data_IF_896375380358
#
_entry.id   IF_896375380358
#
_cell.length_a   1.000
_cell.length_b   1.000
_cell.length_c   1.000
_cell.angle_alpha   90.00
_cell.angle_beta   90.00
_cell.angle_gamma   90.00
#
_symmetry.space_group_name_H-M   'P 1'
#
loop_
_entity.id
_entity.type
_entity.pdbx_description
1 polymer ?
#
# COMPACT_ATOMS: atom_id res chain seq x y z
N UNK A 1 25.57 58.08 5.31
CA UNK A 1 25.43 57.09 6.46
C UNK A 1 24.48 56.61 6.11
N UNK A 2 22.88 57.42 5.25
CA UNK A 2 21.83 56.95 5.17
C UNK A 2 22.07 55.71 3.78
N UNK A 3 23.09 55.57 2.92
CA UNK A 3 23.16 54.75 2.17
C UNK A 3 23.65 53.48 2.85
N UNK A 4 24.58 53.15 3.57
CA UNK A 4 24.75 51.94 4.47
C UNK A 4 24.19 51.25 5.02
N UNK A 5 23.24 52.29 5.52
CA UNK A 5 21.91 51.35 6.51
C UNK A 5 21.22 50.94 5.82
N UNK A 6 20.62 51.54 4.25
CA UNK A 6 19.43 51.02 3.30
C UNK A 6 20.41 49.71 2.87
N UNK A 7 21.74 49.76 2.45
CA UNK A 7 22.29 48.94 1.89
C UNK A 7 22.55 47.87 2.61
N UNK A 8 22.45 47.56 4.16
CA UNK A 8 22.31 46.64 5.07
C UNK A 8 21.21 46.16 5.40
N UNK A 9 19.79 47.11 5.05
CA UNK A 9 18.94 46.44 4.99
C UNK A 9 17.88 45.64 3.86
N UNK A 10 18.34 46.15 2.81
CA UNK A 10 18.38 45.18 2.09
C UNK A 10 18.95 43.72 1.48
N UNK A 11 20.33 44.32 2.09
CA UNK A 11 20.72 42.68 2.09
C UNK A 11 20.58 41.60 3.11
N UNK A 12 20.21 42.33 4.31
CA UNK A 12 19.34 41.48 5.00
C UNK A 12 17.76 40.93 4.82
N UNK A 13 17.10 42.00 4.23
CA UNK A 13 15.45 41.58 3.66
C UNK A 13 16.47 40.74 2.29
N UNK A 14 16.69 40.83 1.46
CA UNK A 14 17.01 39.73 0.30
C UNK A 14 17.28 38.14 0.98
N UNK A 15 18.14 38.15 2.17
CA UNK A 15 18.85 37.42 3.10
C UNK A 15 17.55 36.31 3.45
N UNK A 16 16.67 37.28 4.21
CA UNK A 16 15.59 36.43 4.93
C UNK A 16 14.29 36.13 3.83
N UNK A 17 14.41 36.64 3.00
CA UNK A 17 13.55 36.45 1.45
C UNK A 17 14.22 34.88 0.52
N UNK A 18 15.31 35.13 0.26
CA UNK A 18 15.80 33.51 0.13
C UNK A 18 15.78 32.58 1.12
N UNK A 19 16.23 32.68 2.88
CA UNK A 19 15.91 31.97 3.80
C UNK A 19 14.43 31.29 2.96
N UNK A 20 13.53 31.93 3.21
CA UNK A 20 11.93 31.50 3.40
C UNK A 20 11.61 30.88 2.46
N UNK A 21 11.84 31.82 1.12
CA UNK A 21 11.41 30.74 -0.23
C UNK A 21 12.30 29.36 0.23
N UNK A 22 13.86 28.88 0.58
CA UNK A 22 13.95 27.71 0.60
C UNK A 22 13.10 26.82 1.48
N UNK A 23 12.74 27.62 2.64
CA UNK A 23 12.35 26.66 3.52
C UNK A 23 10.98 26.62 3.58
N UNK A 24 9.59 26.91 2.70
CA UNK A 24 9.10 26.89 1.96
C UNK A 24 9.04 25.82 0.83
N UNK A 25 10.20 25.90 0.03
CA UNK A 25 10.07 24.82 -0.99
C UNK A 25 10.52 23.70 -0.67
N UNK A 26 11.30 23.23 0.63
CA UNK A 26 11.58 22.05 1.70
C UNK A 26 10.24 21.79 1.82
N UNK A 27 9.39 22.55 2.72
CA UNK A 27 8.14 21.61 3.17
C UNK A 27 7.59 21.30 2.34
N UNK A 28 7.00 21.90 0.90
CA UNK A 28 6.37 21.15 -0.29
C UNK A 28 7.21 20.59 -0.80
N UNK A 29 7.93 20.20 -0.67
CA UNK A 29 8.97 18.74 -1.27
C UNK A 29 8.70 17.97 0.16
N UNK A 30 8.68 18.22 0.95
CA UNK A 30 8.53 17.13 2.18
C UNK A 30 7.00 16.40 1.98
N UNK A 31 5.64 16.97 1.90
CA UNK A 31 4.68 17.29 2.26
C UNK A 31 4.27 16.17 0.75
N UNK A 32 4.90 16.37 -0.50
CA UNK A 32 4.92 15.56 -1.85
C UNK A 32 5.60 14.14 -1.59
N UNK A 33 6.66 14.16 -1.14
CA UNK A 33 7.15 12.98 -0.80
C UNK A 33 6.49 12.42 0.16
N UNK A 34 6.01 12.71 1.20
CA UNK A 34 4.89 12.09 2.27
C UNK A 34 3.70 11.53 1.27
N UNK A 35 3.19 12.33 0.48
CA UNK A 35 1.97 12.36 -0.17
C UNK A 35 2.24 10.82 -1.25
N UNK A 36 3.22 11.22 -2.52
CA UNK A 36 3.35 10.86 -3.50
C UNK A 36 4.94 9.12 -2.93
N UNK A 37 5.46 9.72 -2.11
CA UNK A 37 6.28 8.42 -2.03
C UNK A 37 5.82 6.99 -0.95
N UNK A 38 4.47 7.57 -0.50
CA UNK A 38 4.23 6.46 0.44
C UNK A 38 3.19 5.29 0.00
N UNK A 39 3.00 4.14 0.48
CA UNK A 39 1.74 3.30 -0.33
C UNK A 39 0.52 3.59 0.78
N UNK A 40 -0.08 4.14 -0.27
CA UNK A 40 -1.97 4.59 -0.30
C UNK A 40 -2.07 3.26 0.07
N UNK A 41 -1.80 2.22 0.01
CA UNK A 41 -2.94 0.98 0.40
C UNK A 41 -2.12 0.52 1.46
N UNK A 42 -1.35 0.40 2.12
CA UNK A 42 -0.36 0.60 3.78
C UNK A 42 -1.48 0.12 4.74
N UNK A 43 -1.65 -0.85 5.86
CA UNK A 43 -2.61 -0.89 6.39
C UNK A 43 -3.32 -2.25 6.63
N UNK A 44 -4.28 -2.19 7.48
CA UNK A 44 -4.86 -3.14 7.65
C UNK A 44 -6.74 -3.13 6.92
N UNK A 45 -7.07 -3.92 5.80
CA UNK A 45 -7.90 -3.89 5.57
C UNK A 45 -8.87 -5.55 5.60
N UNK A 46 -10.33 -4.89 5.89
CA UNK A 46 -11.05 -6.61 5.91
C UNK A 46 -12.37 -6.18 4.67
N UNK A 47 -12.94 -7.51 4.49
CA UNK A 47 -13.74 -7.85 3.82
C UNK A 47 -15.47 -8.11 4.17
N UNK A 48 -16.23 -8.11 4.54
CA UNK A 48 -16.92 -8.61 4.99
C UNK A 48 -17.98 -9.97 4.49
N UNK A 49 -17.57 -9.65 2.79
CA UNK A 49 -18.09 -10.16 1.99
C UNK A 49 -17.40 -11.71 1.74
N UNK A 50 -15.94 -11.90 2.13
CA UNK A 50 -15.38 -13.04 2.07
C UNK A 50 -14.28 -13.37 3.58
N UNK A 51 -14.92 -12.36 4.08
CA UNK A 51 -14.36 -12.70 5.69
C UNK A 51 -12.23 -12.62 5.30
N UNK A 52 -11.80 -12.01 4.14
CA UNK A 52 -10.73 -11.76 4.29
C UNK A 52 -10.00 -10.78 5.21
N UNK A 53 -8.94 -10.61 5.39
CA UNK A 53 -8.54 -9.78 6.28
C UNK A 53 -6.96 -9.42 5.68
N UNK A 54 -6.31 -8.22 5.11
CA UNK A 54 -5.43 -8.09 4.22
C UNK A 54 -4.72 -7.33 5.25
N UNK A 55 -3.23 -7.50 5.31
CA UNK A 55 -2.35 -6.54 5.96
C UNK A 55 -1.31 -6.14 4.98
N UNK A 56 -1.49 -4.92 3.82
CA UNK A 56 -0.61 -4.30 3.51
C UNK A 56 0.63 -3.66 4.43
N UNK A 57 1.83 -4.48 3.97
CA UNK A 57 2.80 -3.82 4.21
C UNK A 57 3.44 -3.25 3.56
N UNK A 58 4.74 -2.52 3.39
CA UNK A 58 5.99 -1.90 3.23
C UNK A 58 6.86 -2.89 2.58
N UNK A 59 7.29 -2.65 1.45
CA UNK A 59 8.31 -3.69 1.04
C UNK A 59 7.68 -4.57 0.08
N UNK A 60 6.88 -4.73 -0.55
CA UNK A 60 6.01 -5.29 -1.44
C UNK A 60 5.34 -6.65 -1.05
N UNK A 61 5.34 -6.98 0.40
CA UNK A 61 4.60 -7.89 0.90
C UNK A 61 3.10 -7.71 1.66
N UNK A 62 2.28 -8.42 1.40
CA UNK A 62 0.54 -8.43 1.76
C UNK A 62 0.42 -9.76 2.44
N UNK A 63 0.03 -9.41 4.02
CA UNK A 63 -0.27 -11.06 4.56
C UNK A 63 -2.13 -11.36 4.43
N UNK A 64 -2.52 -11.81 3.81
CA UNK A 64 -3.72 -12.85 3.56
C UNK A 64 -3.97 -13.85 5.04
N UNK A 65 -5.11 -13.00 5.61
CA UNK A 65 -6.27 -13.90 6.61
C UNK A 65 -6.77 -14.31 5.90
N UNK A 66 -7.42 -15.99 5.92
CA UNK A 66 -9.14 -15.66 5.81
C UNK A 66 -9.20 -17.74 6.27
N UNK A 67 -10.38 -18.25 5.53
CA UNK A 67 -10.37 -19.78 6.11
C UNK A 67 -10.83 -19.87 4.52
N UNK A 68 -9.82 -21.18 3.80
CA UNK A 68 -10.10 -21.81 3.20
C UNK A 68 -9.74 -23.20 3.28
N UNK A 69 -10.81 -23.86 2.77
CA UNK A 69 -11.22 -25.56 3.11
C UNK A 69 -11.70 -25.42 4.38
N UNK A 70 -12.19 -24.69 4.99
CA UNK A 70 -12.49 -24.59 6.78
C UNK A 70 -11.50 -24.59 7.59
N UNK A 71 -10.10 -24.11 7.37
CA UNK A 71 -8.85 -23.91 7.78
C UNK A 71 -9.08 -22.59 8.09
N UNK A 72 -8.70 -21.92 8.96
CA UNK A 72 -8.04 -20.32 8.95
C UNK A 72 -6.21 -20.67 8.84
N UNK A 73 -6.04 -19.69 8.01
CA UNK A 73 -4.14 -19.67 7.33
C UNK A 73 -4.40 -18.19 7.57
N UNK A 74 -2.52 -18.03 7.53
CA UNK A 74 -2.58 -16.84 7.17
C UNK A 74 -1.24 -16.80 6.35
N UNK A 75 -1.00 -16.06 5.31
CA UNK A 75 -0.36 -16.60 4.00
C UNK A 75 0.12 -14.99 3.71
N UNK A 76 1.34 -15.13 3.71
CA UNK A 76 2.34 -13.68 2.60
C UNK A 76 2.26 -14.11 1.31
N UNK A 77 2.10 -13.32 1.03
CA UNK A 77 2.01 -12.80 -0.77
C UNK A 77 2.77 -11.73 -1.16
N UNK A 78 3.32 -11.41 -2.22
CA UNK A 78 4.15 -10.75 -3.03
C UNK A 78 3.04 -9.93 -3.67
N UNK A 79 3.31 -8.30 -4.00
CA UNK A 79 2.69 -7.31 -4.61
C UNK A 79 3.33 -6.60 -5.49
N UNK A 80 2.98 -5.68 -6.27
CA UNK A 80 3.55 -4.38 -7.25
C UNK A 80 2.79 -3.54 -7.06
N UNK A 81 2.81 -2.34 -7.09
CA UNK A 81 1.88 -1.22 -7.21
C UNK A 81 2.09 -0.19 -8.27
N UNK A 82 1.55 -0.12 -9.29
CA UNK A 82 1.77 1.27 -10.04
C UNK A 82 0.82 2.13 -9.41
N UNK A 83 1.06 3.42 -9.00
CA UNK A 83 0.04 4.46 -8.59
C UNK A 83 -0.14 5.18 -9.22
N UNK A 84 0.52 5.65 -10.34
CA UNK A 84 -0.16 6.28 -11.46
C UNK A 84 -1.34 5.98 -12.61
N UNK A 85 -0.94 4.43 -12.57
CA UNK A 85 -2.34 3.83 -13.63
C UNK A 85 -3.01 2.79 -12.21
N UNK A 86 -2.91 3.18 -10.85
CA UNK A 86 -3.78 2.78 -9.94
C UNK A 86 -3.30 0.74 -10.75
N UNK A 87 -2.61 0.43 -10.08
CA UNK A 87 -2.64 -0.92 -10.54
C UNK A 87 -1.78 -1.56 -9.81
N UNK A 88 -2.31 -2.52 -8.80
CA UNK A 88 -1.84 -3.57 -8.02
C UNK A 88 -1.60 -4.67 -8.44
N UNK A 89 -0.49 -5.29 -8.25
CA UNK A 89 0.03 -7.06 -8.60
C UNK A 89 -0.18 -7.82 -7.69
N UNK A 90 -0.44 -8.91 -7.06
CA UNK A 90 -0.83 -9.41 -6.25
C UNK A 90 -0.46 -10.95 -7.13
N UNK A 91 0.85 -11.42 -6.50
CA UNK A 91 1.51 -12.35 -6.81
C UNK A 91 2.02 -13.46 -5.78
N UNK A 92 1.57 -14.80 -6.08
CA UNK A 92 2.21 -16.04 -5.07
C UNK A 92 3.32 -15.60 -4.96
N UNK A 93 3.94 -16.84 -3.64
CA UNK A 93 4.38 -16.59 -2.76
C UNK A 93 4.85 -18.05 -2.00
N UNK A 94 5.78 -18.99 -3.27
CA UNK A 94 5.20 -20.73 -2.83
C UNK A 94 6.28 -21.22 -1.38
N UNK A 95 7.18 -20.29 -0.82
CA UNK A 95 7.22 -20.43 0.47
C UNK A 95 6.98 -20.02 1.73
N UNK A 96 5.50 -19.17 1.50
CA UNK A 96 4.61 -19.36 2.28
C UNK A 96 3.97 -19.83 2.12
N UNK A 97 3.41 -20.57 0.75
CA UNK A 97 2.68 -21.37 0.78
C UNK A 97 2.93 -22.69 1.62
N UNK A 98 3.86 -23.69 1.53
CA UNK A 98 4.47 -24.45 1.93
C UNK A 98 4.12 -23.96 3.70
N UNK A 99 5.09 -23.19 4.04
CA UNK A 99 4.87 -23.14 6.03
C UNK A 99 3.38 -22.78 6.12
N UNK A 100 2.69 -22.12 5.68
CA UNK A 100 1.11 -22.66 5.70
C UNK A 100 0.78 -23.40 5.53
N UNK A 101 0.90 -24.80 4.63
CA UNK A 101 0.21 -25.62 4.66
C UNK A 101 1.30 -27.36 5.86
N UNK A 102 1.99 -26.67 5.80
CA UNK A 102 3.08 -27.14 7.02
C UNK A 102 1.78 -27.11 8.20
N UNK A 103 2.01 -25.73 9.04
CA UNK A 103 1.25 -25.37 9.61
C UNK A 103 -0.19 -25.86 9.72
N UNK A 104 -0.87 -25.69 8.80
CA UNK A 104 -2.34 -26.97 9.19
C UNK A 104 -2.01 -28.14 8.46
N UNK A 105 -0.83 -28.77 8.95
CA UNK A 105 -0.40 -29.89 9.62
C UNK A 105 -1.15 -31.21 8.52
N UNK A 106 -1.20 -30.71 7.19
CA UNK A 106 -1.80 -31.78 6.46
C UNK A 106 -3.49 -31.24 6.04
N UNK A 107 -4.11 -30.49 6.64
CA UNK A 107 -5.31 -30.24 6.21
C UNK A 107 -5.60 -29.55 4.73
N UNK A 108 -4.58 -29.19 4.05
CA UNK A 108 -4.72 -28.64 3.15
C UNK A 108 -2.91 -28.40 2.50
N UNK A 109 -2.11 -28.43 1.41
CA UNK A 109 -1.51 -28.71 0.62
C UNK A 109 -0.83 -27.48 -0.11
N UNK A 110 0.59 -27.00 -0.08
CA UNK A 110 0.74 -26.22 -0.77
C UNK A 110 0.68 -26.12 -2.18
N UNK A 111 0.20 -27.07 -3.19
CA UNK A 111 -0.72 -27.08 -4.57
C UNK A 111 -2.10 -26.56 -4.26
N UNK A 112 -2.99 -27.06 -3.03
CA UNK A 112 -4.00 -27.02 -3.22
C UNK A 112 -4.25 -25.27 -2.29
N UNK A 113 -3.10 -24.89 -2.03
CA UNK A 113 -3.01 -23.26 -1.62
C UNK A 113 -2.95 -22.35 -3.05
N UNK A 114 -1.81 -23.17 -3.96
CA UNK A 114 -1.76 -22.60 -5.15
C UNK A 114 -2.89 -22.15 -6.15
N UNK A 115 -3.89 -23.22 -6.27
CA UNK A 115 -5.06 -23.46 -7.24
C UNK A 115 -6.01 -22.70 -6.07
N UNK A 116 -6.29 -22.51 -4.89
CA UNK A 116 -7.44 -21.57 -4.47
C UNK A 116 -6.89 -20.46 -4.28
N UNK A 117 -5.30 -19.68 -4.65
CA UNK A 117 -5.43 -18.10 -4.47
C UNK A 117 -4.77 -18.17 -5.82
N UNK A 118 -5.14 -19.08 -6.91
CA UNK A 118 -4.73 -18.38 -8.27
C UNK A 118 -5.64 -17.38 -9.01
N UNK A 119 -7.20 -17.68 -8.50
CA UNK A 119 -8.18 -15.99 -9.01
C UNK A 119 -7.29 -14.49 -8.23
N UNK A 120 -7.26 -15.09 -7.26
CA UNK A 120 -6.58 -13.97 -6.25
C UNK A 120 -5.27 -13.35 -6.85
N UNK A 121 -4.51 -14.04 -7.09
CA UNK A 121 -2.91 -14.10 -7.57
C UNK A 121 -3.21 -13.45 -8.58
N UNK A 122 -3.61 -11.90 -9.10
CA UNK A 122 -3.96 -11.62 -10.20
C UNK A 122 -3.67 -10.05 -10.29
N UNK A 123 -3.77 -9.36 -11.47
CA UNK A 123 -3.64 -7.63 -11.35
C UNK A 123 -5.09 -7.30 -11.65
N UNK A 124 -5.02 -6.58 -10.33
CA UNK A 124 -6.22 -5.16 -10.06
C UNK A 124 -6.28 -3.78 -10.56
N UNK A 125 -7.42 -3.32 -10.99
CA UNK A 125 -7.35 -1.73 -10.65
C UNK A 125 -7.81 -1.48 -9.52
N UNK A 126 -7.31 -0.57 -8.86
CA UNK A 126 -7.94 0.10 -7.48
C UNK A 126 -8.50 0.77 -7.50
N UNK A 127 -8.89 1.50 -6.58
CA UNK A 127 -9.71 2.36 -6.20
C UNK A 127 -9.94 2.65 -4.75
N UNK A 128 -9.27 3.77 -3.61
CA UNK A 128 -9.10 4.34 -2.81
C UNK A 128 -10.65 5.28 -2.15
N UNK A 129 -11.42 5.32 -1.66
CA UNK A 129 -12.03 6.16 -1.53
C UNK A 129 -12.54 6.13 0.30
N UNK A 130 -11.90 7.53 0.89
CA UNK A 130 -11.76 7.27 2.34
C UNK A 130 -11.64 5.91 2.88
N UNK A 131 -12.53 5.28 3.69
CA UNK A 131 -11.71 4.01 4.21
C UNK A 131 -11.77 2.54 3.33
N UNK A 132 -12.23 2.89 1.85
CA UNK A 132 -13.11 1.89 1.26
C UNK A 132 -11.98 2.10 -0.05
N UNK A 133 -11.35 0.31 -0.01
CA UNK A 133 -10.88 -0.19 -0.99
C UNK A 133 -11.31 -0.85 -1.68
N UNK A 134 -11.53 -1.04 -2.91
CA UNK A 134 -11.72 -1.56 -4.20
C UNK A 134 -10.69 -2.31 -5.00
N UNK A 135 -10.57 -3.39 -5.30
CA UNK A 135 -10.10 -4.21 -5.94
C UNK A 135 -10.62 -4.65 -7.23
N UNK A 136 -10.28 -4.30 -8.65
CA UNK A 136 -11.42 -5.07 -9.35
C UNK A 136 -10.40 -5.84 -10.36
N UNK A 137 -10.73 -7.07 -10.49
CA UNK A 137 -9.85 -7.77 -11.41
C UNK A 137 -9.63 -7.54 -12.87
N UNK A 138 -9.06 -7.43 -13.53
CA UNK A 138 -8.95 -6.56 -15.03
C UNK A 138 -9.26 -7.56 -15.68
N UNK A 139 -9.50 -8.84 -16.06
CA UNK A 139 -9.54 -9.67 -16.54
C UNK A 139 -11.02 -10.06 -16.72
N UNK A 140 -12.06 -10.11 -15.78
CA UNK A 140 -13.22 -10.82 -15.97
C UNK A 140 -14.00 -9.98 -14.84
N UNK A 141 -13.51 -8.35 -13.91
CA UNK A 141 -13.93 -7.70 -13.72
C UNK A 141 -14.52 -8.02 -12.10
N UNK A 142 -14.25 -8.90 -11.32
CA UNK A 142 -14.97 -9.23 -9.95
C UNK A 142 -13.81 -8.63 -9.43
N UNK A 143 -14.79 -8.20 -8.19
CA UNK A 143 -14.42 -7.07 -7.32
C UNK A 143 -14.90 -7.51 -5.74
N UNK A 144 -13.31 -6.80 -5.28
CA UNK A 144 -13.36 -7.64 -3.83
C UNK A 144 -13.28 -5.90 -2.95
N UNK A 145 -14.20 -5.75 -2.12
CA UNK A 145 -14.36 -4.30 -1.51
C UNK A 145 -13.90 -4.35 -0.14
N UNK A 146 -13.02 -4.17 0.22
CA UNK A 146 -12.25 -3.82 1.72
C UNK A 146 -12.48 -2.63 2.48
N UNK A 147 -12.70 -2.75 3.83
CA UNK A 147 -12.97 -1.45 4.48
C UNK A 147 -11.62 -1.63 5.62
N UNK A 148 -11.06 -0.26 5.64
CA UNK A 148 -9.97 -0.03 6.89
C UNK A 148 -10.22 -0.66 7.99
N UNK A 149 -9.41 -1.29 8.69
CA UNK A 149 -9.24 -1.61 10.21
C UNK A 149 -9.04 -0.53 11.40
N UNK A 150 -9.69 0.05 11.70
CA UNK A 150 -9.18 1.36 12.71
C UNK A 150 -8.76 0.24 13.71
N UNK A 151 -7.64 0.88 13.89
CA UNK A 151 -6.64 0.35 15.18
C UNK A 151 -7.11 1.14 16.39
#
# INVERSE_FOLDING_TARGET
MRLKDEEKRSKAWKAIMLISSILIILLIAFFITRIVGGNPLEGEWYSEANGYHLDVEDENEVTLQGTFNDTYMEIDLYYTIDKSEKIISIKPNAESYADAAEDAKGDITAGELDELLNDFTVSYNYSLENDTLTLMEREYGEQYIFTRVEK
#
